data_IF_136975597617
#
_entry.id   IF_136975597617
#
_cell.length_a   1.000
_cell.length_b   1.000
_cell.length_c   1.000
_cell.angle_alpha   90.00
_cell.angle_beta   90.00
_cell.angle_gamma   90.00
#
_symmetry.space_group_name_H-M   'P 1'
#
loop_
_entity.id
_entity.type
_entity.pdbx_description
1 polymer ?
#
# COMPACT_ATOMS: atom_id res chain seq x y z
N UNK A 1 1.61 -9.26 -12.14
CA UNK A 1 1.73 -9.86 -11.30
C UNK A 1 1.98 -8.35 -10.40
N UNK A 2 1.24 -8.21 -9.43
CA UNK A 2 0.85 -6.86 -8.47
C UNK A 2 1.90 -7.12 -7.29
N UNK A 3 3.05 -5.16 -7.94
CA UNK A 3 3.60 -5.37 -6.43
C UNK A 3 3.68 -5.56 -5.17
N UNK A 4 2.71 -5.39 -4.60
CA UNK A 4 1.83 -6.12 -3.38
C UNK A 4 1.91 -7.79 -3.31
N UNK A 5 2.44 -8.47 -4.08
CA UNK A 5 2.35 -9.83 -4.15
C UNK A 5 3.67 -10.46 -4.44
N UNK A 6 4.21 -9.22 -4.74
CA UNK A 6 6.31 -10.24 -5.18
C UNK A 6 6.99 -10.78 -4.04
N UNK A 7 7.86 -11.52 -3.82
CA UNK A 7 8.93 -11.41 -3.28
C UNK A 7 9.47 -10.98 -3.32
N UNK A 8 9.96 -9.40 -4.13
CA UNK A 8 10.83 -8.98 -4.27
C UNK A 8 11.41 -8.52 -3.11
N UNK A 9 12.56 -8.62 -3.25
CA UNK A 9 13.16 -7.59 -1.37
C UNK A 9 13.64 -6.63 -1.52
N UNK A 10 13.21 -5.80 -2.21
CA UNK A 10 12.83 -4.28 -2.68
C UNK A 10 11.28 -3.37 -2.72
N UNK A 11 10.80 -4.45 -3.30
CA UNK A 11 9.13 -3.89 -2.99
C UNK A 11 8.98 -4.28 -1.81
N UNK A 12 9.07 -5.57 -1.25
CA UNK A 12 8.88 -5.88 0.38
C UNK A 12 9.45 -4.76 1.67
N UNK A 13 10.45 -4.06 1.17
CA UNK A 13 11.11 -2.94 1.86
C UNK A 13 10.55 -1.40 1.64
N UNK A 14 9.68 -1.75 0.30
CA UNK A 14 8.95 -0.24 0.16
C UNK A 14 7.92 0.43 1.52
N UNK A 15 8.02 1.81 1.58
CA UNK A 15 7.13 2.33 2.38
C UNK A 15 5.39 2.26 1.43
N UNK A 16 4.28 1.67 2.62
CA UNK A 16 2.95 1.12 1.72
C UNK A 16 2.60 3.01 1.03
N UNK A 17 2.95 3.78 1.69
CA UNK A 17 2.55 5.07 1.29
C UNK A 17 3.15 5.48 0.24
N UNK A 18 4.57 5.36 -0.32
CA UNK A 18 5.56 5.04 -1.75
C UNK A 18 4.71 4.91 -2.35
N UNK A 19 4.43 3.50 -2.31
CA UNK A 19 3.66 2.46 -3.07
C UNK A 19 2.67 2.80 -3.69
N UNK A 20 1.61 3.46 -3.03
CA UNK A 20 -0.16 3.97 -3.43
C UNK A 20 0.51 5.44 -3.98
N UNK A 21 1.62 6.20 -3.66
CA UNK A 21 1.91 7.73 -4.34
C UNK A 21 2.24 6.98 -5.51
N UNK A 22 2.80 5.83 -6.14
CA UNK A 22 3.19 5.81 -7.45
C UNK A 22 2.52 5.83 -8.40
N UNK A 23 0.48 5.52 -7.82
CA UNK A 23 0.08 4.93 -9.02
C UNK A 23 -0.82 6.04 -9.60
N UNK A 24 -1.03 5.87 -10.25
CA UNK A 24 -1.47 7.40 -11.19
C UNK A 24 -3.00 7.84 -10.70
N UNK A 25 -3.15 9.28 -10.35
CA UNK A 25 -4.43 9.89 -9.34
C UNK A 25 -4.34 9.02 -8.27
N UNK A 26 -3.07 8.69 -7.62
CA UNK A 26 -2.94 8.75 -6.26
C UNK A 26 -2.29 9.87 -5.20
N UNK A 27 -2.15 10.73 -5.07
CA UNK A 27 -1.39 12.30 -4.48
C UNK A 27 -1.07 11.75 -2.94
N UNK A 28 -0.25 12.31 -1.98
CA UNK A 28 -0.20 12.34 -0.74
C UNK A 28 -1.32 12.24 -0.37
N UNK A 29 -1.92 13.48 -0.28
CA UNK A 29 -3.56 13.57 0.79
C UNK A 29 -4.48 12.10 0.20
N UNK A 30 -4.48 11.66 -1.06
CA UNK A 30 -5.63 10.17 -1.37
C UNK A 30 -4.96 9.12 -0.68
N UNK A 31 -3.26 8.64 -0.54
CA UNK A 31 -2.56 7.95 0.07
C UNK A 31 -2.80 8.13 1.90
N UNK A 32 -2.41 9.03 2.46
CA UNK A 32 -2.71 9.29 3.40
C UNK A 32 -4.06 8.85 4.21
N UNK A 33 -5.26 9.33 3.58
CA UNK A 33 -6.86 9.13 3.53
C UNK A 33 -6.54 7.66 3.55
N UNK A 34 -6.61 7.07 2.27
CA UNK A 34 -6.40 5.45 2.78
C UNK A 34 -5.85 4.50 3.49
N UNK A 35 -4.69 4.47 3.65
CA UNK A 35 -3.87 4.58 4.64
C UNK A 35 -4.63 4.42 5.85
N UNK A 36 -5.06 5.87 6.39
CA UNK A 36 -6.46 6.09 7.89
C UNK A 36 -7.19 4.99 7.73
N UNK A 37 -8.01 4.97 6.57
CA UNK A 37 -9.30 4.33 6.56
C UNK A 37 -9.14 2.51 6.76
N UNK A 38 -7.94 2.52 6.26
CA UNK A 38 -7.62 0.81 6.38
C UNK A 38 -6.45 0.56 8.03
N UNK A 39 -6.30 1.55 8.16
CA UNK A 39 -5.52 1.75 10.00
C UNK A 39 -4.72 1.02 9.35
N UNK A 40 -3.95 1.57 8.52
CA UNK A 40 -2.26 1.17 8.18
C UNK A 40 -1.56 2.33 8.53
N UNK A 41 -0.84 2.35 9.83
CA UNK A 41 0.15 3.21 10.30
C UNK A 41 1.50 4.02 9.13
N UNK A 42 1.30 5.21 8.55
CA UNK A 42 2.41 5.94 8.12
C UNK A 42 4.02 5.34 8.09
N UNK A 43 4.22 4.81 8.79
CA UNK A 43 5.41 4.04 8.91
C UNK A 43 5.78 3.00 8.12
N UNK A 44 4.40 2.44 8.11
CA UNK A 44 4.24 0.66 7.71
C UNK A 44 5.09 0.51 5.81
N UNK A 45 5.66 -0.47 6.04
CA UNK A 45 5.94 -1.02 4.85
C UNK A 45 5.30 -2.08 4.52
N UNK A 46 5.40 -2.64 2.93
CA UNK A 46 4.70 -3.44 2.10
C UNK A 46 4.86 -4.96 3.03
N UNK A 47 6.26 -5.38 3.30
CA UNK A 47 6.48 -6.58 4.20
C UNK A 47 5.95 -6.48 5.47
N UNK A 48 5.02 -5.42 6.32
CA UNK A 48 4.48 -5.30 7.03
C UNK A 48 2.96 -5.05 7.15
N UNK A 49 2.41 -5.32 6.14
CA UNK A 49 1.02 -5.59 5.60
C UNK A 49 0.81 -6.82 5.95
N UNK A 50 -0.41 -6.78 6.91
CA UNK A 50 -1.36 -8.35 7.50
C UNK A 50 -1.68 -8.48 6.01
N UNK A 51 -2.39 -9.99 6.26
CA UNK A 51 -2.79 -10.14 5.01
C UNK A 51 -4.13 -9.75 4.73
N UNK A 52 -4.98 -9.42 5.63
CA UNK A 52 -6.13 -8.92 5.45
C UNK A 52 -6.02 -7.35 5.03
N UNK A 53 -5.09 -6.67 5.91
CA UNK A 53 -4.76 -4.91 4.84
C UNK A 53 -4.39 -5.01 3.88
N UNK A 54 -3.66 -5.91 4.00
CA UNK A 54 -2.92 -6.23 2.10
C UNK A 54 -4.31 -6.70 0.56
N UNK A 55 -5.22 -7.44 0.79
CA UNK A 55 -6.28 -7.44 0.49
C UNK A 55 -7.17 -6.41 0.78
N UNK A 56 -7.73 -5.78 1.78
CA UNK A 56 -8.06 -4.56 1.76
C UNK A 56 -8.31 -3.40 0.55
N UNK A 57 -6.33 -3.12 0.73
CA UNK A 57 -5.75 -2.31 -0.11
C UNK A 57 -6.01 -2.64 -1.39
N UNK A 58 -5.47 -3.77 -1.54
CA UNK A 58 -5.91 -4.67 -3.45
C UNK A 58 -7.18 -3.67 -3.62
N UNK A 59 -8.35 -4.01 -3.12
CA UNK A 59 -10.05 -3.71 -3.24
C UNK A 59 -9.94 -2.64 -3.15
N UNK A 60 -9.43 -1.51 -2.65
CA UNK A 60 -9.63 0.16 -2.61
C UNK A 60 -8.46 0.60 -3.79
N UNK A 61 -7.53 0.08 -4.59
CA UNK A 61 -6.33 0.12 -5.71
C UNK A 61 -7.07 0.11 -6.96
N UNK A 62 -7.88 -0.98 -7.03
CA UNK A 62 -8.51 -1.49 -8.41
C UNK A 62 -10.16 -1.13 -8.42
N UNK A 63 -10.74 -0.87 -7.94
CA UNK A 63 -11.68 0.12 -7.75
C UNK A 63 -11.37 1.32 -8.60
#
# INVERSE_FOLDING_TARGET
ESVLNSDDPIASRMKVSTLIESLPGYGKAKAAKIMEELGISATRRVQGLGVRQREQLLEQLTK
#
